data_IF_297546803803
#
_entry.id   IF_297546803803
#
_cell.length_a   1.000
_cell.length_b   1.000
_cell.length_c   1.000
_cell.angle_alpha   90.00
_cell.angle_beta   90.00
_cell.angle_gamma   90.00
#
_symmetry.space_group_name_H-M   'P 1'
#
loop_
_entity.id
_entity.type
_entity.pdbx_description
1 polymer ?
#
# COMPACT_ATOMS: atom_id res chain seq x y z
N UNK A 1 -14.14 0.46 11.99
CA UNK A 1 -14.89 -1.18 11.92
C UNK A 1 -16.83 -0.99 12.36
N UNK A 2 -16.57 -0.54 13.05
CA UNK A 2 -18.13 -0.62 13.94
C UNK A 2 -19.48 0.19 12.46
N UNK A 3 -18.90 1.40 12.29
CA UNK A 3 -19.59 1.86 11.19
C UNK A 3 -20.09 0.97 10.14
N UNK A 4 -19.07 0.49 9.44
CA UNK A 4 -19.29 -0.59 8.53
C UNK A 4 -20.10 -1.97 8.48
N UNK A 5 -19.96 -2.43 10.10
CA UNK A 5 -20.83 -3.74 10.60
C UNK A 5 -22.37 -2.82 10.71
N UNK A 6 -22.62 -1.70 10.96
CA UNK A 6 -23.86 -1.06 11.33
C UNK A 6 -23.96 -0.62 9.99
N UNK A 7 -23.61 -0.58 8.78
CA UNK A 7 -23.86 -0.09 7.04
C UNK A 7 -23.06 -1.13 6.37
N UNK A 8 -23.45 -2.23 5.78
CA UNK A 8 -22.90 -3.10 5.54
C UNK A 8 -23.01 -3.08 3.64
N UNK A 9 -24.31 -2.10 3.41
CA UNK A 9 -24.53 -1.90 1.76
C UNK A 9 -23.42 -0.67 1.75
N UNK A 10 -23.42 0.43 2.37
CA UNK A 10 -22.09 1.58 2.12
C UNK A 10 -21.04 0.93 2.13
N UNK A 11 -20.31 1.96 0.92
CA UNK A 11 -19.19 1.11 0.49
C UNK A 11 -18.63 2.35 1.49
N UNK A 12 -17.54 2.20 2.20
CA UNK A 12 -16.38 2.55 2.82
C UNK A 12 -15.12 2.82 2.19
N UNK A 13 -14.51 3.80 2.32
CA UNK A 13 -13.24 4.33 2.01
C UNK A 13 -12.12 4.22 2.73
N UNK A 14 -10.94 3.71 2.48
CA UNK A 14 -9.66 4.38 3.29
C UNK A 14 -8.84 4.91 2.11
N UNK A 15 -8.33 6.30 2.47
CA UNK A 15 -7.21 7.00 1.33
C UNK A 15 -5.98 7.30 2.38
N UNK A 16 -4.85 6.29 2.10
CA UNK A 16 -4.03 6.27 2.88
C UNK A 16 -2.91 7.75 1.70
N UNK A 17 -2.11 8.21 2.75
CA UNK A 17 -0.88 8.57 2.06
C UNK A 17 0.28 8.06 2.31
N UNK A 18 0.57 7.84 0.96
CA UNK A 18 2.25 6.52 1.04
C UNK A 18 3.05 7.05 0.45
N UNK A 19 3.99 7.49 1.60
CA UNK A 19 5.31 8.27 1.60
C UNK A 19 6.74 7.16 1.20
N UNK A 20 6.36 6.10 0.79
CA UNK A 20 7.44 5.07 0.46
C UNK A 20 6.78 4.38 -0.88
N UNK A 21 8.01 3.76 -1.04
CA UNK A 21 7.78 2.41 -2.29
C UNK A 21 7.61 1.04 -1.23
N UNK A 22 8.11 1.07 -0.46
CA UNK A 22 7.81 -0.22 0.50
C UNK A 22 6.22 -0.07 0.71
N UNK A 23 5.70 0.72 1.62
CA UNK A 23 4.27 1.08 1.91
C UNK A 23 3.24 0.82 1.02
N UNK A 24 3.37 1.32 -0.26
CA UNK A 24 3.17 0.88 -1.52
C UNK A 24 2.68 -0.17 -2.12
N UNK A 25 4.05 -0.99 -2.02
CA UNK A 25 4.40 -2.60 -2.51
C UNK A 25 3.46 -3.49 -1.49
N UNK A 26 3.71 -3.09 0.29
CA UNK A 26 2.80 -3.46 1.57
C UNK A 26 1.53 -3.38 0.65
N UNK A 27 0.69 -2.23 0.62
CA UNK A 27 -0.84 -1.94 0.23
C UNK A 27 -1.41 -3.04 -0.58
N UNK A 28 -0.48 -2.89 -2.11
CA UNK A 28 -0.94 -3.56 -2.92
C UNK A 28 -0.74 -4.99 -3.04
N UNK A 29 -0.76 -5.70 -2.22
CA UNK A 29 -0.15 -6.46 -1.34
C UNK A 29 -1.25 -7.33 -0.97
N UNK A 30 -1.90 -6.79 -0.07
CA UNK A 30 -2.79 -6.93 0.65
C UNK A 30 -4.42 -6.70 0.01
N UNK A 31 -4.56 -5.39 -0.84
CA UNK A 31 -5.78 -4.71 -1.57
C UNK A 31 -5.66 -4.99 -3.03
N UNK A 32 -6.28 -5.84 -3.38
CA UNK A 32 -6.05 -5.88 -5.12
C UNK A 32 -6.92 -5.04 -5.51
N UNK A 33 -7.81 -4.09 -4.99
CA UNK A 33 -8.73 -3.12 -5.76
C UNK A 33 -8.21 -1.38 -5.09
N UNK A 34 -6.85 -1.01 -5.01
CA UNK A 34 -6.40 0.26 -5.06
C UNK A 34 -6.45 1.00 -6.53
N UNK A 35 -6.29 2.52 -6.21
CA UNK A 35 -5.71 3.17 -7.18
C UNK A 35 -4.75 4.43 -6.48
N UNK A 36 -4.12 4.73 -7.52
CA UNK A 36 -3.24 4.43 -8.69
C UNK A 36 -2.83 3.10 -8.48
N UNK A 37 -2.74 2.21 -10.18
CA UNK A 37 -1.69 1.52 -10.81
C UNK A 37 -1.60 1.09 -11.63
N UNK A 38 -0.50 0.58 -11.92
CA UNK A 38 0.30 0.68 -13.63
C UNK A 38 -0.90 0.37 -14.22
N UNK A 39 -0.65 0.84 -15.69
CA UNK A 39 -1.96 0.95 -16.74
C UNK A 39 -3.17 0.64 -16.75
N UNK A 40 -4.08 1.33 -15.14
CA UNK A 40 -5.41 1.41 -15.23
C UNK A 40 -5.56 2.74 -15.02
N UNK A 41 -6.47 3.02 -15.79
CA UNK A 41 -6.69 4.61 -15.29
C UNK A 41 -7.83 5.00 -13.90
N UNK A 42 -7.03 5.97 -13.71
CA UNK A 42 -8.44 5.78 -11.85
C UNK A 42 -9.63 6.44 -12.34
N UNK A 43 -10.46 6.03 -11.84
CA UNK A 43 -11.84 6.70 -11.87
C UNK A 43 -12.24 7.85 -11.35
N UNK A 44 -12.75 9.16 -12.38
CA UNK A 44 -13.29 10.30 -12.07
C UNK A 44 -13.93 10.49 -10.61
N UNK A 45 -14.87 9.83 -10.40
CA UNK A 45 -15.30 9.97 -8.94
C UNK A 45 -14.65 9.46 -7.84
N UNK A 46 -13.42 8.87 -8.46
CA UNK A 46 -11.99 8.64 -6.78
C UNK A 46 -11.36 10.10 -7.42
N UNK A 47 -11.27 10.49 -8.35
CA UNK A 47 -10.65 11.83 -8.48
C UNK A 47 -10.94 12.85 -8.22
N UNK A 48 -12.14 13.19 -8.12
CA UNK A 48 -13.20 14.03 -7.36
C UNK A 48 -13.23 14.31 -6.07
N UNK A 49 -13.19 12.85 -5.37
CA UNK A 49 -13.16 12.21 -3.83
C UNK A 49 -11.64 12.89 -3.26
N UNK A 50 -10.43 12.59 -4.50
CA UNK A 50 -9.34 13.08 -3.99
C UNK A 50 -9.26 14.52 -3.90
N UNK A 51 -9.91 15.41 -4.54
CA UNK A 51 -9.61 16.79 -4.84
C UNK A 51 -10.21 17.11 -3.90
N UNK A 52 -11.39 17.02 -3.24
CA UNK A 52 -12.27 17.60 -2.24
C UNK A 52 -11.47 16.80 -1.04
N UNK A 53 -10.99 15.67 -0.87
CA UNK A 53 -9.89 15.59 0.21
C UNK A 53 -8.73 16.79 0.39
N UNK A 54 -8.01 16.76 -0.48
CA UNK A 54 -6.97 17.78 -1.00
C UNK A 54 -7.42 19.30 -0.35
N UNK A 55 -8.71 19.80 -0.68
CA UNK A 55 -9.28 21.18 -0.81
C UNK A 55 -9.57 20.96 1.29
N UNK A 56 -9.64 20.05 1.53
CA UNK A 56 -10.20 20.09 3.13
C UNK A 56 -8.88 20.20 4.17
N UNK A 57 -7.52 19.24 3.46
CA UNK A 57 -6.77 19.32 4.33
C UNK A 57 -5.65 20.18 4.02
N UNK A 58 -6.22 21.48 2.80
CA UNK A 58 -4.73 22.22 2.06
C UNK A 58 -3.71 21.75 1.49
N UNK A 59 -3.58 20.54 0.96
CA UNK A 59 -2.68 19.92 0.26
C UNK A 59 -2.85 20.07 -1.46
N UNK A 60 -1.59 20.32 -1.59
CA UNK A 60 -1.34 20.80 -2.97
C UNK A 60 -1.10 19.96 -4.11
N UNK A 61 -1.84 19.83 -4.88
CA UNK A 61 -1.77 18.52 -6.13
C UNK A 61 -0.24 18.92 -6.74
N UNK A 62 0.90 17.73 -6.95
CA UNK A 62 1.70 17.86 -8.03
C UNK A 62 1.55 17.47 -9.02
N UNK A 63 2.36 17.76 -10.31
CA UNK A 63 2.26 18.11 -12.11
C UNK A 63 2.02 16.39 -12.39
N UNK A 64 3.22 15.67 -11.73
CA UNK A 64 3.00 14.59 -11.80
C UNK A 64 1.97 13.14 -12.28
N UNK A 65 1.26 13.76 -10.86
CA UNK A 65 -0.35 12.47 -10.91
C UNK A 65 -1.10 13.59 -10.13
N UNK A 66 -2.48 13.37 -10.56
CA UNK A 66 -3.79 13.85 -9.72
C UNK A 66 -3.65 13.46 -8.03
N UNK A 67 -3.16 12.17 -8.18
CA UNK A 67 -3.40 11.76 -6.77
C UNK A 67 -1.80 12.00 -5.79
N UNK A 68 -1.00 12.70 -6.42
CA UNK A 68 0.55 12.99 -5.74
C UNK A 68 0.16 14.40 -4.93
N UNK A 69 0.67 14.56 -3.89
CA UNK A 69 0.92 15.67 -3.05
C UNK A 69 1.98 15.92 -2.50
N UNK A 70 2.12 17.57 -1.99
CA UNK A 70 3.71 18.03 -1.76
C UNK A 70 3.02 18.59 -0.67
N UNK A 71 4.04 19.38 0.39
CA UNK A 71 3.93 20.01 1.40
C UNK A 71 3.92 18.67 2.51
N UNK A 72 4.49 17.96 2.31
CA UNK A 72 4.57 16.71 3.84
C UNK A 72 5.69 17.08 4.36
N UNK A 73 6.25 16.83 5.65
CA UNK A 73 7.31 16.79 6.38
C UNK A 73 8.11 15.84 6.08
N UNK A 74 9.30 16.02 5.57
CA UNK A 74 10.45 15.52 4.58
C UNK A 74 10.54 14.03 5.64
N UNK A 75 10.94 13.04 4.88
CA UNK A 75 11.38 11.48 5.77
C UNK A 75 12.97 11.89 5.92
N UNK A 76 13.33 12.06 7.63
CA UNK A 76 14.60 12.68 8.02
C UNK A 76 15.46 11.21 7.72
N UNK A 77 14.99 10.06 7.80
CA UNK A 77 15.66 8.85 7.38
C UNK A 77 14.77 8.09 6.23
N UNK A 78 15.20 8.49 4.94
CA UNK A 78 14.06 7.44 3.54
C UNK A 78 14.98 5.76 3.90
N UNK A 79 13.78 4.71 4.21
CA UNK A 79 14.42 3.72 3.98
C UNK A 79 14.49 3.62 3.05
N UNK A 80 16.06 3.07 2.64
CA UNK A 80 17.07 2.49 1.78
C UNK A 80 17.07 1.33 1.68
N UNK A 81 16.09 0.46 1.77
CA UNK A 81 16.35 -0.83 1.41
C UNK A 81 16.36 -1.54 0.19
N UNK A 82 17.16 -2.49 -0.01
CA UNK A 82 17.33 -2.62 -1.35
C UNK A 82 16.05 -3.43 -2.09
N UNK A 83 15.47 -2.39 -2.78
CA UNK A 83 13.96 -2.91 -3.49
C UNK A 83 14.66 -3.72 -4.63
N UNK A 84 14.06 -4.91 -4.40
CA UNK A 84 14.67 -5.90 -5.47
C UNK A 84 13.06 -5.41 -6.85
N UNK A 85 13.79 -6.23 -8.00
CA UNK A 85 13.03 -5.39 -8.97
C UNK A 85 11.64 -5.72 -8.92
N UNK A 86 10.69 -4.97 -8.74
CA UNK A 86 9.25 -5.17 -8.38
C UNK A 86 8.31 -4.01 -9.45
N UNK A 87 7.38 -4.31 -10.60
CA UNK A 87 6.72 -3.33 -11.48
C UNK A 87 5.87 -2.44 -10.62
N UNK A 88 6.06 -2.64 -9.75
CA UNK A 88 4.47 -1.80 -8.52
C UNK A 88 5.55 -0.99 -7.66
N UNK A 89 6.68 -0.48 -7.46
CA UNK A 89 7.72 -0.07 -7.21
C UNK A 89 8.52 0.48 -7.91
N UNK A 90 8.58 0.25 -9.40
CA UNK A 90 8.89 0.61 -10.27
C UNK A 90 7.98 2.09 -10.68
N UNK A 91 6.72 1.96 -11.11
CA UNK A 91 5.71 2.23 -10.82
C UNK A 91 5.43 3.32 -10.06
N UNK A 92 6.05 3.23 -8.72
CA UNK A 92 5.79 4.32 -7.82
C UNK A 92 6.73 5.12 -7.85
N UNK A 93 7.64 4.88 -8.19
CA UNK A 93 8.73 5.44 -8.48
C UNK A 93 8.87 6.36 -9.60
N UNK A 94 7.92 6.17 -10.66
CA UNK A 94 8.33 7.00 -11.89
C UNK A 94 6.69 7.76 -11.57
N UNK A 95 6.39 7.85 -10.42
CA UNK A 95 4.94 8.76 -10.01
C UNK A 95 5.73 9.86 -8.98
N UNK A 96 6.44 9.35 -7.76
CA UNK A 96 7.03 9.70 -6.85
C UNK A 96 8.72 9.76 -6.75
N UNK A 97 9.37 10.29 -7.87
CA UNK A 97 10.98 9.94 -7.93
C UNK A 97 11.97 10.43 -6.48
N UNK A 98 11.21 11.28 -6.01
CA UNK A 98 11.74 11.94 -4.85
C UNK A 98 10.54 12.01 -3.63
N UNK A 99 10.22 10.59 -3.25
CA UNK A 99 9.62 10.61 -2.37
C UNK A 99 9.95 10.59 -0.75
N UNK A 100 11.21 10.80 -0.80
CA UNK A 100 11.84 12.00 0.10
C UNK A 100 12.52 13.37 0.28
N UNK A 101 11.56 13.92 -0.74
CA UNK A 101 11.30 15.26 -0.56
C UNK A 101 10.30 15.84 -0.06
N UNK A 102 9.30 15.44 1.11
CA UNK A 102 7.83 15.50 1.20
C UNK A 102 6.79 15.28 0.26
N UNK A 103 7.16 14.23 -0.76
CA UNK A 103 5.91 14.25 -1.67
C UNK A 103 5.35 13.18 -0.60
N UNK A 104 3.37 12.64 -1.38
CA UNK A 104 3.09 11.61 -0.87
C UNK A 104 1.97 11.26 -2.19
N UNK A 105 1.76 10.05 -1.91
CA UNK A 105 1.00 9.38 -3.30
C UNK A 105 -0.54 9.22 -2.24
N UNK A 106 -1.72 9.77 -2.22
CA UNK A 106 -2.50 9.26 -2.06
C UNK A 106 -3.23 7.83 -3.09
N UNK A 107 -3.78 6.88 -2.23
CA UNK A 107 -4.11 5.62 -2.66
C UNK A 107 -5.44 5.52 -2.47
N UNK A 108 -6.56 5.49 -3.02
CA UNK A 108 -7.89 5.04 -3.28
C UNK A 108 -7.89 3.36 -2.47
N UNK A 109 -8.39 3.08 -1.75
CA UNK A 109 -8.80 1.64 -1.32
C UNK A 109 -10.01 1.89 -1.03
N UNK A 110 -10.90 1.10 -1.21
CA UNK A 110 -11.97 0.43 -1.54
C UNK A 110 -12.20 -0.13 0.39
N UNK A 111 -13.36 -0.44 1.19
CA UNK A 111 -13.30 -1.14 1.82
C UNK A 111 -13.97 -2.12 2.16
N UNK A 112 -14.36 -3.38 1.47
CA UNK A 112 -15.22 -4.14 1.39
C UNK A 112 -15.07 -5.23 2.80
N UNK A 113 -15.75 -5.86 3.26
CA UNK A 113 -15.84 -6.55 4.33
C UNK A 113 -15.48 -8.33 3.72
N UNK A 114 -16.09 -8.83 2.26
CA UNK A 114 -15.15 -9.53 1.80
C UNK A 114 -13.39 -9.46 1.79
N UNK A 115 -13.23 -8.35 0.86
CA UNK A 115 -11.60 -7.88 1.04
C UNK A 115 -10.83 -8.04 2.40
N UNK A 116 -11.75 -7.65 3.30
CA UNK A 116 -10.75 -7.83 4.58
C UNK A 116 -10.72 -9.52 5.05
N UNK A 117 -11.33 -10.24 4.80
CA UNK A 117 -11.46 -11.08 5.23
C UNK A 117 -10.50 -12.46 4.14
N UNK A 118 -10.18 -12.18 2.93
CA UNK A 118 -9.27 -12.26 2.31
C UNK A 118 -7.90 -12.05 2.17
N UNK A 119 -7.48 -10.31 2.70
CA UNK A 119 -6.87 -10.03 2.73
C UNK A 119 -5.60 -10.34 4.02
N UNK A 120 -6.98 -10.86 5.43
CA UNK A 120 -6.31 -11.72 6.73
C UNK A 120 -5.98 -13.36 6.26
N UNK A 121 -6.66 -13.84 5.45
CA UNK A 121 -6.94 -15.33 4.77
C UNK A 121 -5.54 -14.96 4.47
N UNK A 122 -5.10 -14.10 3.11
CA UNK A 122 -3.56 -13.85 2.47
C UNK A 122 -2.07 -13.47 3.52
N UNK A 123 -2.48 -13.00 4.38
CA UNK A 123 -1.52 -12.48 5.74
C UNK A 123 -1.06 -13.86 6.55
N UNK A 124 -2.38 -14.29 6.98
CA UNK A 124 -2.55 -16.01 7.27
C UNK A 124 -1.29 -17.22 6.90
N UNK A 125 -1.74 -16.94 5.60
CA UNK A 125 -1.56 -18.14 4.70
C UNK A 125 0.01 -18.09 4.44
N UNK A 126 0.59 -16.32 3.99
CA UNK A 126 2.32 -16.37 4.25
C UNK A 126 2.64 -16.66 5.12
N UNK A 127 2.68 -16.07 6.14
CA UNK A 127 3.11 -16.46 7.49
C UNK A 127 2.89 -17.80 7.82
N UNK A 128 2.07 -18.58 7.93
CA UNK A 128 2.37 -19.67 8.02
C UNK A 128 2.70 -20.90 7.04
N UNK A 129 3.40 -20.49 5.69
CA UNK A 129 4.03 -21.10 4.78
C UNK A 129 5.37 -20.78 5.26
N UNK A 130 5.85 -19.51 5.62
CA UNK A 130 7.33 -19.23 6.31
C UNK A 130 7.63 -20.09 7.62
N UNK A 131 6.59 -20.26 8.82
CA UNK A 131 7.04 -21.27 9.82
C UNK A 131 7.29 -22.24 9.04
N UNK A 132 5.89 -23.22 8.23
CA UNK A 132 6.88 -24.67 7.27
C UNK A 132 8.06 -24.85 7.09
N UNK A 133 8.39 -23.44 6.06
CA UNK A 133 9.38 -23.12 5.73
C UNK A 133 11.10 -23.60 6.78
N UNK A 134 10.76 -22.47 7.58
CA UNK A 134 11.49 -22.44 8.90
C UNK A 134 11.92 -23.67 9.68
N UNK A 135 10.70 -24.43 10.08
CA UNK A 135 10.58 -25.55 10.81
C UNK A 135 11.04 -26.83 9.55
N UNK A 136 11.10 -26.91 8.87
CA UNK A 136 11.70 -27.93 7.80
C UNK A 136 13.09 -27.82 7.02
N UNK A 137 14.05 -26.57 7.73
CA UNK A 137 15.14 -26.02 7.47
C UNK A 137 16.02 -26.71 8.69
N UNK A 138 15.12 -26.42 10.12
CA UNK A 138 16.27 -27.11 11.32
C UNK A 138 15.70 -28.36 11.58
N UNK A 139 15.75 -29.35 10.55
CA UNK A 139 15.50 -30.79 10.32
C UNK A 139 16.66 -31.45 10.24
N UNK A 140 17.80 -30.23 9.03
CA UNK A 140 19.16 -30.65 8.31
C UNK A 140 20.30 -30.69 9.49
N UNK A 141 20.42 -30.79 10.14
CA UNK A 141 21.32 -30.56 11.38
C UNK A 141 22.15 -31.70 11.03
N UNK A 142 23.57 -31.82 10.28
CA UNK A 142 24.02 -33.65 10.79
C UNK A 142 23.93 -34.10 12.72
N UNK A 143 23.95 -35.35 12.38
CA UNK A 143 24.07 -35.81 13.52
C UNK A 143 25.32 -36.64 13.85
N UNK A 144 26.15 -35.61 14.92
CA UNK A 144 27.36 -35.50 15.32
C UNK A 144 27.54 -36.35 16.42
N UNK A 145 28.17 -37.97 16.16
CA UNK A 145 28.24 -39.09 16.81
C UNK A 145 29.30 -38.78 17.70
N UNK A 146 29.61 -38.68 19.30
CA UNK A 146 30.50 -39.41 19.81
C UNK A 146 30.20 -40.37 19.87
#
# INVERSE_FOLDING_TARGET
MKYKLVHPEKELVCIPCITSPEKYLFLSRLHRNISPKPQVLVPETTLKLIHELKRCYHWSSCAEHPMLISGLPRAKHPSITRLDENPLIEYYLSLNPDYSAGKGLLVYMPFNIGSISDSLKHLITRQGLDLGQQLMNLNHLPNVSA
#
